data_IF_545969258812
#
_entry.id   IF_545969258812
#
_cell.length_a   1.000
_cell.length_b   1.000
_cell.length_c   1.000
_cell.angle_alpha   90.00
_cell.angle_beta   90.00
_cell.angle_gamma   90.00
#
_symmetry.space_group_name_H-M   'P 1'
#
loop_
_entity.id
_entity.type
_entity.pdbx_description
1 polymer ?
#
# COMPACT_ATOMS: atom_id res chain seq x y z
N UNK A 1 -2.72 -11.71 -20.32
CA UNK A 1 -2.68 -10.42 -19.74
C UNK A 1 -1.12 -10.07 -20.45
N UNK A 2 -1.01 -9.20 -21.06
CA UNK A 2 0.73 -8.55 -21.06
C UNK A 2 0.37 -7.42 -20.09
N UNK A 3 1.50 -8.10 -18.82
CA UNK A 3 1.60 -6.70 -18.15
C UNK A 3 2.63 -5.85 -18.38
N UNK A 4 1.94 -4.54 -18.16
CA UNK A 4 2.94 -3.47 -18.78
C UNK A 4 4.72 -3.50 -17.68
N UNK A 5 5.07 -3.70 -18.69
CA UNK A 5 6.56 -3.02 -18.50
C UNK A 5 6.41 -2.21 -16.92
N UNK A 6 6.42 -1.51 -16.73
CA UNK A 6 6.42 -0.46 -15.63
C UNK A 6 5.96 -1.62 -14.67
N UNK A 7 4.63 -2.38 -14.42
CA UNK A 7 4.15 -2.91 -13.42
C UNK A 7 5.35 -4.04 -13.29
N UNK A 8 5.32 -4.51 -14.09
CA UNK A 8 6.45 -5.49 -14.09
C UNK A 8 8.03 -4.94 -13.24
N UNK A 9 8.42 -4.28 -13.59
CA UNK A 9 9.79 -3.03 -13.02
C UNK A 9 9.29 -3.22 -11.32
N UNK A 10 8.00 -2.48 -11.07
CA UNK A 10 7.49 -2.06 -9.89
C UNK A 10 7.40 -3.10 -8.83
N UNK A 11 6.49 -4.22 -9.37
CA UNK A 11 6.89 -5.85 -8.61
C UNK A 11 8.14 -6.19 -8.12
N UNK A 12 9.12 -6.38 -9.21
CA UNK A 12 10.45 -6.64 -8.92
C UNK A 12 11.30 -5.84 -8.01
N UNK A 13 11.11 -4.78 -8.11
CA UNK A 13 11.78 -3.46 -7.13
C UNK A 13 11.17 -3.79 -5.55
N UNK A 14 10.49 -3.91 -5.74
CA UNK A 14 9.13 -4.10 -4.01
C UNK A 14 9.36 -5.67 -3.46
N UNK A 15 10.04 -6.79 -3.88
CA UNK A 15 10.68 -7.78 -3.86
C UNK A 15 11.73 -7.70 -3.19
N UNK A 16 12.82 -7.36 -4.38
CA UNK A 16 13.92 -6.61 -3.93
C UNK A 16 14.00 -6.00 -2.53
N UNK A 17 13.14 -4.79 -1.98
CA UNK A 17 13.12 -4.18 -0.84
C UNK A 17 13.06 -4.86 0.29
N UNK A 18 11.64 -5.54 -0.13
CA UNK A 18 11.19 -7.09 0.90
C UNK A 18 12.38 -7.65 1.98
N UNK A 19 12.97 -7.95 0.45
CA UNK A 19 14.10 -9.33 0.53
C UNK A 19 15.50 -8.14 1.46
N UNK A 20 15.44 -7.28 1.88
CA UNK A 20 16.33 -5.95 2.24
C UNK A 20 15.48 -5.87 3.51
N UNK A 21 14.63 -5.97 4.14
CA UNK A 21 13.31 -5.68 4.99
C UNK A 21 12.69 -4.55 4.95
N UNK A 22 12.59 -4.03 4.31
CA UNK A 22 12.47 -3.15 4.12
C UNK A 22 11.46 -2.34 2.92
N UNK A 23 10.16 -1.72 3.05
CA UNK A 23 9.25 -1.57 2.32
C UNK A 23 8.41 -0.09 1.87
N UNK A 24 8.26 0.36 0.91
CA UNK A 24 7.80 1.57 0.48
C UNK A 24 5.93 1.17 0.70
N UNK A 25 5.74 1.97 2.07
CA UNK A 25 4.21 2.91 2.48
C UNK A 25 3.66 2.96 1.02
N UNK A 26 2.23 2.25 0.85
CA UNK A 26 1.46 2.87 -0.45
C UNK A 26 0.51 4.40 -0.24
N UNK A 27 0.57 4.67 1.38
CA UNK A 27 -0.11 5.70 1.18
C UNK A 27 0.72 6.88 1.14
N UNK A 28 1.56 7.41 2.73
CA UNK A 28 2.59 7.98 2.30
C UNK A 28 4.19 8.10 1.62
N UNK A 29 4.51 6.85 0.99
CA UNK A 29 5.51 6.69 -0.28
C UNK A 29 6.80 6.75 0.58
N UNK A 30 7.00 6.73 1.92
CA UNK A 30 8.10 6.70 2.77
C UNK A 30 8.77 4.94 3.25
N UNK A 31 9.77 4.79 3.14
CA UNK A 31 10.31 3.63 3.25
C UNK A 31 10.48 3.42 5.05
N UNK A 32 9.87 2.16 5.04
CA UNK A 32 9.95 1.91 6.27
C UNK A 32 10.24 0.39 6.70
N UNK A 33 10.60 -0.41 7.45
CA UNK A 33 11.06 -1.27 8.21
C UNK A 33 10.15 -2.49 8.05
N UNK A 34 10.25 -3.82 7.51
CA UNK A 34 9.00 -4.07 6.85
C UNK A 34 8.52 -4.52 8.10
N UNK A 35 8.77 -4.61 9.52
CA UNK A 35 8.33 -5.20 10.69
C UNK A 35 7.64 -4.14 11.48
N UNK A 36 7.51 -2.74 10.59
CA UNK A 36 6.31 -1.56 11.18
C UNK A 36 5.41 -1.18 10.25
N UNK A 37 5.20 -2.45 9.51
CA UNK A 37 4.41 -2.03 8.13
C UNK A 37 3.22 -3.73 7.89
N UNK A 38 2.17 -3.45 7.90
CA UNK A 38 1.29 -3.77 7.47
C UNK A 38 1.18 -4.58 5.80
N UNK A 39 1.55 -5.82 5.53
CA UNK A 39 1.96 -6.43 4.13
C UNK A 39 0.78 -7.25 3.99
N UNK A 40 0.36 -7.57 2.61
CA UNK A 40 -0.43 -8.53 1.45
C UNK A 40 0.32 -8.76 0.99
N UNK A 41 0.35 -10.25 0.63
CA UNK A 41 1.31 -10.94 -0.27
C UNK A 41 0.05 -12.00 -0.60
N UNK A 42 0.52 -12.50 -1.82
CA UNK A 42 -0.69 -13.09 -2.79
C UNK A 42 0.40 -14.22 -4.05
N UNK A 43 0.65 -15.53 -3.54
CA UNK A 43 1.50 -16.52 -4.19
C UNK A 43 2.94 -15.89 -4.10
N UNK A 44 3.25 -15.56 -3.23
CA UNK A 44 4.74 -15.58 -2.31
C UNK A 44 5.08 -14.14 -3.14
N UNK A 45 4.50 -13.16 -3.66
CA UNK A 45 4.62 -11.62 -4.60
C UNK A 45 4.00 -10.91 -3.52
N UNK A 46 4.61 -10.07 -2.60
CA UNK A 46 3.87 -8.78 -2.26
C UNK A 46 3.19 -7.54 -3.00
N UNK A 47 1.98 -7.12 -2.74
CA UNK A 47 1.02 -6.60 -3.67
C UNK A 47 0.26 -5.15 -3.49
N UNK A 48 0.39 -5.25 -1.87
CA UNK A 48 0.08 -3.83 -1.20
C UNK A 48 1.21 -4.04 0.26
N UNK A 49 1.64 -3.03 0.95
CA UNK A 49 1.88 -2.46 1.80
C UNK A 49 1.65 -1.11 2.42
N UNK A 50 1.41 -0.90 4.09
CA UNK A 50 0.91 0.02 4.49
C UNK A 50 1.81 0.25 6.29
N UNK A 51 2.55 1.25 6.04
CA UNK A 51 3.06 1.45 7.62
C UNK A 51 1.48 1.77 8.76
N UNK A 52 2.33 1.64 10.04
CA UNK A 52 1.55 1.63 11.16
C UNK A 52 1.19 2.73 11.21
N UNK A 53 1.54 4.11 11.35
CA UNK A 53 1.51 5.18 11.17
C UNK A 53 0.21 5.70 10.04
N UNK A 54 0.04 4.75 8.82
CA UNK A 54 -0.73 4.90 7.92
C UNK A 54 -1.90 4.24 8.27
N UNK A 55 -2.14 3.05 9.10
CA UNK A 55 -2.98 2.20 9.25
C UNK A 55 -3.65 2.29 10.49
N UNK A 56 -3.08 3.33 11.34
CA UNK A 56 -3.64 4.28 12.67
C UNK A 56 -4.22 5.08 11.94
N UNK A 57 -4.16 5.84 10.75
CA UNK A 57 -4.94 7.16 10.46
C UNK A 57 -5.84 6.79 9.49
N UNK A 58 -6.33 5.61 9.04
CA UNK A 58 -6.73 5.45 7.52
C UNK A 58 -7.45 3.78 8.34
N UNK A 59 -8.92 4.09 7.65
CA UNK A 59 -9.99 2.59 7.20
C UNK A 59 -9.18 2.10 6.08
N UNK A 60 -8.49 1.11 5.81
CA UNK A 60 -8.35 0.39 4.14
C UNK A 60 -9.03 -0.84 4.62
N UNK A 61 -9.73 -0.73 3.19
CA UNK A 61 -10.95 -2.13 2.80
C UNK A 61 -10.20 -2.44 1.91
N UNK A 62 -10.10 -4.19 1.37
CA UNK A 62 -9.86 -4.62 0.95
C UNK A 62 -10.93 -5.51 0.25
N UNK A 63 -11.60 -4.91 -1.12
CA UNK A 63 -12.61 -6.21 -1.69
C UNK A 63 -11.83 -7.13 -3.00
N UNK A 64 -12.47 -8.41 -3.09
CA UNK A 64 -12.00 -9.04 -4.23
C UNK A 64 -13.04 -8.78 -5.20
N UNK A 65 -12.23 -8.19 -6.68
CA UNK A 65 -12.89 -8.25 -8.23
C UNK A 65 -12.53 -9.14 -8.92
N UNK A 66 -13.18 -9.20 -9.94
CA UNK A 66 -13.04 -10.01 -10.95
C UNK A 66 -11.37 -10.58 -11.24
N UNK A 67 -10.62 -8.61 -11.42
CA UNK A 67 -9.24 -8.47 -11.72
C UNK A 67 -8.15 -8.92 -11.24
N UNK A 68 -8.37 -8.92 -9.32
CA UNK A 68 -7.84 -9.06 -8.59
C UNK A 68 -8.39 -8.39 -7.14
N UNK A 69 -7.58 -7.25 -6.60
CA UNK A 69 -8.08 -6.78 -5.18
C UNK A 69 -8.07 -5.28 -5.33
N UNK A 70 -9.36 -4.56 -4.99
CA UNK A 70 -9.24 -3.65 -5.02
C UNK A 70 -9.24 -3.36 -3.06
N UNK A 71 -8.01 -1.90 -3.30
CA UNK A 71 -8.05 -1.64 -2.10
C UNK A 71 -8.11 0.02 -1.94
N UNK A 72 -9.31 0.19 -1.13
CA UNK A 72 -9.96 1.76 -1.05
C UNK A 72 -9.39 1.94 0.24
N UNK A 73 -9.07 3.43 0.59
CA UNK A 73 -8.29 3.92 2.25
C UNK A 73 -9.01 5.20 2.58
N UNK A 74 -9.65 5.45 3.05
CA UNK A 74 -9.67 6.68 4.05
C UNK A 74 -9.53 7.03 4.78
N UNK A 75 -9.09 8.22 5.13
CA UNK A 75 -8.67 8.81 6.67
C UNK A 75 -9.66 8.76 7.46
N UNK A 76 -9.73 8.63 8.37
CA UNK A 76 -11.00 8.62 10.12
C UNK A 76 -10.69 9.87 10.42
N UNK A 77 -9.67 10.67 10.21
CA UNK A 77 -10.69 12.20 10.56
C UNK A 77 -11.58 12.69 9.36
N UNK A 78 -12.28 13.38 10.47
CA UNK A 78 -13.20 13.99 9.31
C UNK A 78 -12.33 15.11 8.71
N UNK A 79 -12.17 15.38 7.32
CA UNK A 79 -12.00 16.85 6.67
C UNK A 79 -12.78 18.01 6.86
N UNK A 80 -12.25 19.02 7.53
CA UNK A 80 -12.80 19.99 8.43
C UNK A 80 -12.51 20.74 7.27
N UNK A 81 -13.40 21.71 6.06
CA UNK A 81 -13.20 22.42 5.57
C UNK A 81 -13.53 23.91 6.12
N UNK A 82 -12.82 24.64 6.39
CA UNK A 82 -12.85 26.03 6.82
C UNK A 82 -13.45 26.61 5.95
N UNK A 83 -14.38 27.61 5.98
CA UNK A 83 -14.66 28.92 4.98
C UNK A 83 -13.52 30.10 5.27
N UNK A 84 -13.33 30.30 4.56
CA UNK A 84 -11.89 31.49 4.58
C UNK A 84 -12.41 32.83 4.91
N UNK A 85 -12.67 33.22 5.78
CA UNK A 85 -12.78 34.80 6.25
C UNK A 85 -12.18 35.84 5.63
#
# INVERSE_FOLDING_TARGET
MNEDPMQRAWLKQVQLDAARGVIACRMCKALQGLEETTTLWRNGVLVFAVCDSCAHRHDIVMSPVETGVEVRARARGAIVLRGGS
#
